data_IF_383271743138
#
_entry.id   IF_383271743138
#
_cell.length_a   1.000
_cell.length_b   1.000
_cell.length_c   1.000
_cell.angle_alpha   90.00
_cell.angle_beta   90.00
_cell.angle_gamma   90.00
#
_symmetry.space_group_name_H-M   'P 1'
#
loop_
_entity.id
_entity.type
_entity.pdbx_description
1 polymer ?
#
# COMPACT_ATOMS: atom_id res chain seq x y z
N UNK A 1 -14.81 -60.92 77.64
CA UNK A 1 -14.71 -61.17 76.12
C UNK A 1 -15.95 -61.02 75.39
N UNK A 2 -16.28 -60.55 74.15
CA UNK A 2 -16.39 -59.71 73.20
C UNK A 2 -17.05 -57.97 73.13
N UNK A 3 -16.39 -57.06 73.42
CA UNK A 3 -16.39 -56.28 72.33
C UNK A 3 -17.99 -56.06 71.90
N UNK A 4 -18.14 -54.41 71.43
CA UNK A 4 -18.95 -53.71 70.06
C UNK A 4 -19.81 -52.45 71.31
N UNK A 5 -19.90 -51.22 70.20
CA UNK A 5 -19.14 -50.13 69.51
C UNK A 5 -19.25 -48.72 69.99
N UNK A 6 -18.19 -48.12 69.14
CA UNK A 6 -18.14 -46.55 68.91
C UNK A 6 -19.32 -46.24 68.37
N UNK A 7 -19.89 -44.71 68.25
CA UNK A 7 -20.35 -43.94 67.37
C UNK A 7 -20.07 -42.50 67.93
N UNK A 8 -19.27 -41.91 67.28
CA UNK A 8 -18.58 -40.52 67.32
C UNK A 8 -19.69 -39.21 66.56
N UNK A 9 -20.61 -39.07 67.46
CA UNK A 9 -20.84 -37.52 66.92
C UNK A 9 -19.85 -36.12 66.18
N UNK A 10 -20.10 -36.44 65.40
CA UNK A 10 -19.40 -34.96 64.58
C UNK A 10 -20.14 -34.04 64.66
N UNK A 11 -19.11 -32.62 65.09
CA UNK A 11 -19.81 -31.35 65.23
C UNK A 11 -20.47 -30.90 63.81
N UNK A 12 -21.57 -29.96 63.40
CA UNK A 12 -21.49 -29.33 62.44
C UNK A 12 -21.38 -28.09 62.90
N UNK A 13 -20.18 -27.19 62.01
CA UNK A 13 -19.72 -26.45 62.09
C UNK A 13 -20.44 -25.56 60.52
N UNK A 14 -21.38 -24.55 61.22
CA UNK A 14 -22.32 -23.89 59.91
C UNK A 14 -21.47 -22.35 60.27
N UNK A 15 -21.02 -22.30 58.44
CA UNK A 15 -19.85 -21.38 58.19
C UNK A 15 -20.89 -21.00 57.14
N UNK A 16 -21.36 -19.47 57.29
CA UNK A 16 -21.81 -18.65 56.24
C UNK A 16 -21.08 -17.88 55.70
N UNK A 17 -21.05 -18.39 54.29
CA UNK A 17 -20.06 -17.63 53.44
C UNK A 17 -21.16 -16.78 52.73
N UNK A 18 -20.84 -15.30 53.02
CA UNK A 18 -21.33 -14.46 52.49
C UNK A 18 -21.05 -13.76 50.82
N UNK A 19 -21.54 -14.25 49.74
CA UNK A 19 -21.31 -13.80 48.47
C UNK A 19 -21.52 -12.27 48.02
N UNK A 20 -20.64 -11.94 48.51
CA UNK A 20 -20.13 -10.37 48.00
C UNK A 20 -20.88 -10.19 46.26
N UNK A 21 -21.49 -10.34 45.49
CA UNK A 21 -21.57 -9.80 44.17
C UNK A 21 -21.35 -8.73 43.74
N UNK A 22 -20.07 -8.47 43.17
CA UNK A 22 -19.33 -7.62 42.74
C UNK A 22 -19.63 -7.13 41.32
N UNK A 23 -20.96 -6.44 41.07
CA UNK A 23 -21.63 -6.28 39.31
C UNK A 23 -20.82 -4.98 39.35
N UNK A 24 -20.55 -5.27 37.74
CA UNK A 24 -19.75 -4.69 36.94
C UNK A 24 -20.47 -3.18 36.92
N UNK A 25 -20.20 -2.02 37.29
CA UNK A 25 -20.54 -0.84 36.71
C UNK A 25 -20.10 -0.18 35.21
N UNK A 26 -20.86 -0.95 34.37
CA UNK A 26 -21.34 -0.28 32.97
C UNK A 26 -21.12 0.92 33.47
N UNK A 27 -20.61 1.73 32.81
CA UNK A 27 -20.80 3.05 32.86
C UNK A 27 -21.95 3.69 31.76
N UNK A 28 -22.70 3.85 32.28
CA UNK A 28 -23.73 4.12 31.63
C UNK A 28 -23.92 5.86 30.91
N UNK A 29 -23.75 5.71 30.08
CA UNK A 29 -24.17 7.20 29.38
C UNK A 29 -25.53 8.15 29.32
N UNK A 30 -24.72 9.45 30.24
CA UNK A 30 -25.79 10.59 30.57
C UNK A 30 -27.21 10.44 29.32
N UNK A 31 -28.38 10.44 29.74
CA UNK A 31 -29.31 10.76 28.39
C UNK A 31 -29.16 12.08 27.44
N UNK A 32 -28.18 12.76 28.61
CA UNK A 32 -27.84 14.53 28.17
C UNK A 32 -26.46 14.22 27.09
N UNK A 33 -25.39 12.92 27.42
CA UNK A 33 -24.34 13.17 26.41
C UNK A 33 -24.61 11.63 25.21
N UNK A 34 -25.77 11.29 25.46
CA UNK A 34 -26.39 9.94 24.22
C UNK A 34 -27.16 11.57 23.31
N UNK A 35 -27.67 12.27 23.89
CA UNK A 35 -28.33 13.33 22.78
C UNK A 35 -27.13 13.97 22.03
N UNK A 36 -26.72 14.24 22.86
CA UNK A 36 -24.82 14.92 21.86
C UNK A 36 -24.29 14.40 21.06
N UNK A 37 -23.82 12.75 21.35
CA UNK A 37 -23.47 11.30 20.46
C UNK A 37 -24.16 11.48 19.30
N UNK A 38 -25.40 11.51 19.35
CA UNK A 38 -26.62 11.31 18.43
C UNK A 38 -26.64 12.12 17.15
N UNK A 39 -26.74 13.61 18.10
CA UNK A 39 -26.26 14.57 17.32
C UNK A 39 -24.90 15.07 16.16
N UNK A 40 -24.09 13.99 16.68
CA UNK A 40 -22.44 14.45 16.42
C UNK A 40 -22.24 13.35 15.13
N UNK A 41 -23.15 11.90 15.37
CA UNK A 41 -23.14 10.76 13.77
C UNK A 41 -24.65 11.27 12.98
N UNK A 42 -25.32 12.16 13.60
CA UNK A 42 -26.04 13.16 12.34
C UNK A 42 -25.61 14.04 11.52
N UNK A 43 -24.55 14.76 12.29
CA UNK A 43 -24.00 15.97 11.21
C UNK A 43 -22.55 14.87 10.51
N UNK A 44 -21.87 13.79 10.92
CA UNK A 44 -21.34 12.75 10.34
C UNK A 44 -22.07 12.56 9.15
N UNK A 45 -23.13 11.54 9.14
CA UNK A 45 -24.17 11.32 7.81
C UNK A 45 -24.82 12.70 6.84
N UNK A 46 -24.99 14.03 7.61
CA UNK A 46 -24.98 15.13 6.52
C UNK A 46 -23.53 15.49 5.60
N UNK A 47 -22.64 15.56 6.62
CA UNK A 47 -21.48 15.74 5.35
C UNK A 47 -21.03 14.80 4.66
N UNK A 48 -21.08 13.45 4.83
CA UNK A 48 -21.21 12.52 3.87
C UNK A 48 -22.29 12.43 2.52
N UNK A 49 -23.17 12.73 3.10
CA UNK A 49 -24.39 13.18 1.51
C UNK A 49 -23.83 14.16 1.38
N UNK A 50 -23.43 15.21 1.31
CA UNK A 50 -22.90 16.57 1.07
C UNK A 50 -21.57 15.97 0.15
N UNK A 51 -20.71 15.24 0.86
CA UNK A 51 -19.43 14.64 -0.13
C UNK A 51 -20.26 13.81 -1.25
N UNK A 52 -20.90 12.90 -1.52
CA UNK A 52 -22.24 12.76 -2.23
C UNK A 52 -22.44 13.43 -3.63
N UNK A 53 -22.87 14.21 -2.94
CA UNK A 53 -23.53 14.97 -4.13
C UNK A 53 -22.55 15.83 -4.45
N UNK A 54 -21.60 16.35 -4.20
CA UNK A 54 -20.30 17.06 -4.62
C UNK A 54 -19.57 15.96 -5.74
N UNK A 55 -19.20 14.98 -5.44
CA UNK A 55 -19.27 14.14 -6.54
C UNK A 55 -19.88 14.02 -8.09
N UNK A 56 -21.21 13.90 -7.22
CA UNK A 56 -22.00 14.32 -8.79
C UNK A 56 -22.02 15.32 -9.32
N UNK A 57 -21.62 16.08 -8.45
CA UNK A 57 -21.00 17.79 -9.52
C UNK A 57 -19.87 17.54 -10.27
N UNK A 58 -19.26 17.04 -9.68
CA UNK A 58 -17.75 16.76 -10.44
C UNK A 58 -17.80 16.00 -11.32
N UNK A 59 -18.59 14.44 -11.20
CA UNK A 59 -18.97 13.84 -12.54
C UNK A 59 -19.42 14.72 -13.65
N UNK A 60 -20.55 15.85 -13.57
CA UNK A 60 -20.94 16.78 -14.17
C UNK A 60 -19.98 17.95 -14.66
N UNK A 61 -18.63 18.05 -14.56
CA UNK A 61 -18.06 19.26 -14.46
C UNK A 61 -18.22 20.58 -13.77
N UNK A 62 -19.49 20.22 -13.20
CA UNK A 62 -19.52 21.84 -12.37
C UNK A 62 -18.39 22.12 -11.62
N UNK A 63 -18.31 23.77 -11.51
CA UNK A 63 -17.31 23.88 -11.30
C UNK A 63 -16.87 24.19 -9.49
N UNK A 64 -18.42 24.16 -8.92
CA UNK A 64 -18.77 23.93 -7.41
C UNK A 64 -18.55 22.74 -6.98
N UNK A 65 -18.36 21.25 -7.77
CA UNK A 65 -18.32 20.09 -7.07
C UNK A 65 -16.93 19.34 -6.45
N UNK A 66 -15.70 20.58 -6.53
CA UNK A 66 -14.65 20.22 -5.87
C UNK A 66 -14.57 21.25 -4.32
N UNK A 67 -15.21 22.55 -4.70
CA UNK A 67 -15.38 23.23 -3.43
C UNK A 67 -16.29 22.58 -1.92
N UNK A 68 -17.31 22.11 -2.84
CA UNK A 68 -18.52 21.31 -1.87
C UNK A 68 -18.15 19.96 -1.24
N UNK A 69 -16.84 19.51 -2.11
CA UNK A 69 -16.33 18.27 -1.87
C UNK A 69 -15.43 18.53 -0.61
N UNK A 70 -14.58 19.47 -0.59
CA UNK A 70 -13.44 19.61 0.14
C UNK A 70 -14.54 20.58 1.73
N UNK A 71 -15.35 21.20 1.49
CA UNK A 71 -15.80 21.69 2.55
C UNK A 71 -16.33 20.46 3.01
N UNK A 72 -17.38 19.75 2.42
CA UNK A 72 -17.70 18.71 3.34
C UNK A 72 -17.02 17.50 3.76
N UNK A 73 -15.26 17.35 3.53
CA UNK A 73 -14.58 16.35 4.06
C UNK A 73 -13.98 17.31 5.32
N UNK A 74 -13.85 18.72 5.06
CA UNK A 74 -13.46 19.49 6.57
C UNK A 74 -14.45 19.41 7.51
N UNK A 75 -15.65 19.28 7.07
CA UNK A 75 -17.06 18.77 8.40
C UNK A 75 -16.93 17.43 8.71
N UNK A 76 -16.55 16.62 7.77
CA UNK A 76 -16.26 15.17 8.32
C UNK A 76 -15.06 15.07 9.05
N UNK A 77 -13.97 15.89 9.36
CA UNK A 77 -12.95 16.02 10.12
C UNK A 77 -13.40 16.73 11.63
N UNK A 78 -14.39 17.91 11.53
CA UNK A 78 -14.72 18.51 12.61
C UNK A 78 -15.44 17.46 13.18
N UNK A 79 -16.22 16.53 12.93
CA UNK A 79 -17.10 15.65 13.29
C UNK A 79 -15.99 14.59 14.13
N UNK A 80 -15.23 14.11 13.47
CA UNK A 80 -14.25 13.33 14.28
C UNK A 80 -13.77 14.20 15.18
N UNK A 81 -13.05 15.57 15.20
CA UNK A 81 -12.33 16.12 16.65
C UNK A 81 -13.60 16.31 17.80
N UNK A 82 -14.99 16.32 17.36
CA UNK A 82 -16.06 16.73 18.31
C UNK A 82 -16.20 15.69 18.88
N UNK A 83 -16.36 14.40 18.08
CA UNK A 83 -16.64 13.21 18.84
C UNK A 83 -15.68 12.52 19.84
N UNK A 84 -13.97 12.92 19.41
CA UNK A 84 -13.14 12.48 20.39
C UNK A 84 -13.47 13.23 21.54
N UNK A 85 -13.88 14.79 21.68
CA UNK A 85 -13.89 15.46 22.64
C UNK A 85 -15.51 14.90 23.10
N UNK A 86 -16.09 14.54 22.95
CA UNK A 86 -17.32 13.91 23.52
C UNK A 86 -17.58 12.59 24.09
N UNK A 87 -17.97 12.30 25.09
CA UNK A 87 -17.90 11.01 26.18
C UNK A 87 -18.64 10.30 25.92
N UNK A 88 -18.52 9.41 25.40
CA UNK A 88 -19.62 8.23 25.12
C UNK A 88 -19.43 8.22 23.53
N UNK A 89 -18.70 9.04 22.96
CA UNK A 89 -18.84 8.86 21.35
C UNK A 89 -17.96 7.93 20.89
N UNK A 90 -18.28 6.90 19.86
CA UNK A 90 -17.04 5.96 19.49
C UNK A 90 -17.04 5.83 18.21
N UNK A 91 -15.32 6.77 17.91
CA UNK A 91 -14.74 7.07 16.80
C UNK A 91 -14.88 5.90 15.60
N UNK A 92 -14.91 5.07 16.32
CA UNK A 92 -15.03 3.55 15.56
C UNK A 92 -16.15 3.32 14.71
N UNK A 93 -17.50 3.91 14.80
CA UNK A 93 -18.71 4.15 14.10
C UNK A 93 -18.28 5.28 13.59
N UNK A 94 -17.71 6.25 13.45
CA UNK A 94 -17.64 7.25 12.36
C UNK A 94 -16.64 6.54 11.15
N UNK A 95 -15.80 5.37 11.47
CA UNK A 95 -14.90 5.10 10.26
C UNK A 95 -15.58 4.43 9.88
N UNK A 96 -17.14 3.65 10.18
CA UNK A 96 -17.14 3.00 8.78
C UNK A 96 -17.57 3.62 7.61
N UNK A 97 -18.15 5.14 7.84
CA UNK A 97 -18.51 5.88 7.23
C UNK A 97 -17.39 5.87 5.90
N UNK A 98 -16.33 6.47 6.52
CA UNK A 98 -15.01 6.33 5.36
C UNK A 98 -14.84 5.09 4.96
N UNK A 99 -15.00 3.98 5.63
CA UNK A 99 -14.68 2.85 5.06
C UNK A 99 -15.79 2.81 3.62
N UNK A 100 -17.03 3.36 3.71
CA UNK A 100 -18.07 3.14 2.68
C UNK A 100 -17.82 4.04 1.64
N UNK A 101 -17.34 5.62 1.73
CA UNK A 101 -17.02 5.98 0.78
C UNK A 101 -16.13 5.73 0.08
N UNK A 102 -14.42 5.38 0.86
CA UNK A 102 -13.62 4.75 -0.15
C UNK A 102 -14.06 3.62 -0.52
N UNK A 103 -14.71 2.19 -0.43
CA UNK A 103 -15.35 1.72 -1.00
C UNK A 103 -15.59 1.77 -2.40
N UNK A 104 -16.94 3.24 -2.21
CA UNK A 104 -17.65 3.67 -3.34
C UNK A 104 -16.70 4.34 -4.61
N UNK A 105 -15.41 4.95 -3.95
CA UNK A 105 -14.58 5.66 -4.58
C UNK A 105 -13.84 4.52 -5.81
N UNK A 106 -13.30 2.91 -5.02
CA UNK A 106 -12.83 2.02 -5.49
C UNK A 106 -13.98 1.49 -6.32
N UNK A 107 -15.25 1.50 -6.52
CA UNK A 107 -16.25 0.43 -7.12
C UNK A 107 -15.96 1.35 -8.33
N UNK A 108 -16.20 2.95 -8.19
CA UNK A 108 -16.68 3.77 -9.40
C UNK A 108 -15.79 3.66 -10.14
N UNK A 109 -14.29 3.62 -9.81
CA UNK A 109 -12.97 3.32 -10.40
C UNK A 109 -12.82 1.96 -11.27
N UNK A 110 -13.52 1.19 -11.05
CA UNK A 110 -13.67 -0.02 -11.42
C UNK A 110 -14.41 -0.13 -13.09
N UNK A 111 -15.39 0.43 -13.06
CA UNK A 111 -16.00 0.75 -14.03
C UNK A 111 -15.96 1.85 -15.06
N UNK A 112 -14.49 2.71 -14.92
CA UNK A 112 -14.34 4.02 -15.94
C UNK A 112 -12.93 3.60 -16.62
N UNK A 113 -12.38 2.69 -17.43
CA UNK A 113 -11.67 2.15 -18.36
C UNK A 113 -11.86 1.99 -19.18
N UNK A 114 -12.41 2.77 -20.23
CA UNK A 114 -12.59 3.08 -21.25
C UNK A 114 -13.04 4.92 -21.89
N UNK A 115 -12.00 5.18 -22.42
CA UNK A 115 -11.73 6.45 -23.15
C UNK A 115 -10.69 6.84 -23.14
N UNK A 116 -10.00 7.06 -23.83
CA UNK A 116 -8.33 7.78 -25.23
C UNK A 116 -8.17 9.25 -23.87
N UNK A 117 -6.85 9.26 -23.68
CA UNK A 117 -6.35 10.96 -23.36
C UNK A 117 -4.95 10.49 -23.56
N UNK A 118 -4.25 10.28 -24.87
CA UNK A 118 -2.80 10.27 -25.02
C UNK A 118 -1.51 11.79 -24.29
N UNK A 119 -0.40 10.83 -24.14
CA UNK A 119 0.14 11.77 -23.33
C UNK A 119 0.27 13.21 -24.06
N UNK A 120 0.38 14.36 -23.18
CA UNK A 120 1.06 15.54 -23.17
C UNK A 120 2.52 15.30 -23.12
N UNK A 121 3.06 15.35 -24.45
CA UNK A 121 4.56 15.28 -24.44
C UNK A 121 4.61 16.61 -24.08
N UNK A 122 5.76 17.08 -22.64
CA UNK A 122 6.81 18.16 -22.49
C UNK A 122 8.13 18.80 -23.19
N UNK A 123 8.03 19.64 -24.26
CA UNK A 123 9.37 20.13 -24.65
C UNK A 123 10.37 20.89 -24.01
N UNK A 124 11.56 20.35 -23.83
CA UNK A 124 12.56 20.73 -22.94
C UNK A 124 13.06 22.31 -22.98
N UNK A 125 12.08 23.13 -23.72
CA UNK A 125 13.35 24.37 -23.73
C UNK A 125 12.59 25.63 -23.05
N UNK A 126 11.71 25.38 -22.85
CA UNK A 126 11.25 26.58 -21.85
C UNK A 126 10.55 25.97 -20.22
N UNK A 127 12.41 26.35 -19.90
CA UNK A 127 12.12 26.37 -18.24
C UNK A 127 12.52 27.70 -17.55
N UNK A 128 11.49 28.31 -17.55
CA UNK A 128 10.86 28.90 -15.94
C UNK A 128 9.59 29.75 -15.97
N UNK A 129 8.61 30.20 -15.36
CA UNK A 129 8.56 29.86 -14.11
C UNK A 129 7.58 29.61 -13.40
N UNK A 130 6.80 28.08 -13.94
CA UNK A 130 5.70 27.18 -13.43
C UNK A 130 5.66 26.42 -12.38
N UNK A 131 6.48 26.88 -10.95
CA UNK A 131 6.14 27.01 -9.70
C UNK A 131 4.88 27.25 -8.97
N UNK A 132 4.68 28.19 -9.34
CA UNK A 132 3.46 29.30 -8.80
C UNK A 132 1.98 29.05 -8.84
N UNK A 133 1.73 28.35 -10.21
CA UNK A 133 0.12 27.70 -10.31
C UNK A 133 -0.05 26.47 -10.11
N UNK A 134 0.47 25.53 -9.63
CA UNK A 134 0.17 23.91 -9.51
C UNK A 134 -0.80 24.07 -7.86
N UNK A 135 -1.68 23.80 -8.84
CA UNK A 135 -3.34 24.16 -7.25
C UNK A 135 -2.23 22.97 -6.15
N UNK A 136 -2.61 23.36 -4.58
CA UNK A 136 -1.99 22.62 -3.48
C UNK A 136 -2.97 21.13 -3.77
N UNK A 137 -4.32 21.29 -4.23
CA UNK A 137 -4.95 20.05 -4.36
C UNK A 137 -4.60 18.77 -5.40
N UNK A 138 -4.13 19.42 -6.28
CA UNK A 138 -2.58 18.46 -7.64
C UNK A 138 -1.59 17.85 -6.55
N UNK A 139 -0.85 18.96 -6.14
CA UNK A 139 0.10 18.46 -5.16
C UNK A 139 -0.04 17.78 -4.15
N UNK A 140 -1.24 17.65 -3.23
CA UNK A 140 -1.75 17.09 -2.70
C UNK A 140 -2.15 15.85 -3.50
N UNK A 141 -2.93 15.72 -4.37
CA UNK A 141 -3.39 14.88 -5.48
C UNK A 141 -2.36 13.75 -5.67
N UNK A 142 -0.90 13.98 -6.28
CA UNK A 142 0.47 13.65 -6.20
C UNK A 142 0.65 13.02 -5.43
N UNK A 143 0.97 13.66 -3.98
CA UNK A 143 1.13 13.28 -3.23
C UNK A 143 0.41 11.71 -2.39
N UNK A 144 -0.43 11.92 -2.86
CA UNK A 144 -1.93 11.19 -2.60
C UNK A 144 -2.02 9.85 -3.30
N UNK A 145 -1.87 10.15 -4.81
CA UNK A 145 -1.95 9.00 -6.09
C UNK A 145 -0.53 8.38 -5.92
N UNK A 146 0.22 7.71 -4.79
CA UNK A 146 1.17 7.18 -4.31
C UNK A 146 1.01 6.47 -4.70
N UNK A 147 2.20 6.07 -5.90
CA UNK A 147 2.30 4.84 -6.45
C UNK A 147 3.41 3.79 -5.45
N UNK A 148 3.51 4.23 -4.02
CA UNK A 148 3.93 3.15 -3.09
C UNK A 148 3.10 2.22 -2.81
N UNK A 149 2.08 2.33 -3.39
CA UNK A 149 0.89 1.76 -3.26
C UNK A 149 0.60 0.68 -4.74
N UNK A 150 1.08 0.88 -5.42
CA UNK A 150 0.50 0.18 -6.75
C UNK A 150 0.95 -0.77 -7.19
N UNK A 151 2.20 -1.59 -6.38
CA UNK A 151 2.22 -2.92 -6.22
C UNK A 151 1.58 -4.02 -5.44
N UNK A 152 0.43 -3.39 -4.52
CA UNK A 152 -0.08 -3.88 -3.74
C UNK A 152 -1.31 -5.04 -4.22
N UNK A 153 -1.35 -3.63 -5.35
CA UNK A 153 -2.94 -3.77 -6.07
C UNK A 153 -2.36 -4.59 -7.34
N UNK A 154 -1.05 -5.61 -7.12
CA UNK A 154 -0.65 -5.84 -8.28
C UNK A 154 -0.77 -7.54 -7.99
N UNK A 155 -0.43 -7.88 -6.58
CA UNK A 155 -0.04 -9.24 -6.02
C UNK A 155 -1.04 -9.62 -5.53
N UNK A 156 -1.38 -10.65 -5.42
CA UNK A 156 -2.44 -11.52 -4.55
C UNK A 156 -1.76 -11.89 -3.62
N UNK A 157 -2.26 -11.72 -2.08
CA UNK A 157 -1.52 -12.16 -0.82
C UNK A 157 -2.59 -13.44 -0.55
N UNK A 158 -0.87 -14.91 -0.75
CA UNK A 158 -1.28 -16.18 -0.32
C UNK A 158 -0.27 -16.77 0.35
N UNK A 159 -0.57 -17.60 0.93
CA UNK A 159 0.79 -18.68 1.88
C UNK A 159 2.02 -18.76 1.32
N UNK A 160 2.25 -18.33 0.09
CA UNK A 160 3.86 -18.94 -0.47
C UNK A 160 4.32 -17.03 -0.81
N UNK A 161 3.39 -16.11 -0.77
CA UNK A 161 3.89 -14.66 -0.72
C UNK A 161 4.56 -14.38 1.11
N UNK A 162 3.46 -14.95 2.09
CA UNK A 162 3.53 -14.57 3.39
C UNK A 162 4.69 -15.55 3.52
N UNK A 163 4.89 -16.83 3.37
CA UNK A 163 6.03 -17.68 3.48
C UNK A 163 7.44 -16.87 3.36
N UNK A 164 7.68 -16.29 2.06
CA UNK A 164 8.58 -15.41 1.65
C UNK A 164 8.64 -13.62 2.01
N UNK A 165 7.61 -13.22 2.47
CA UNK A 165 8.05 -11.85 3.40
C UNK A 165 8.31 -12.28 4.54
N UNK A 166 7.85 -13.40 5.25
CA UNK A 166 8.33 -13.93 6.65
C UNK A 166 10.00 -14.23 6.53
N UNK A 167 10.70 -14.88 5.57
CA UNK A 167 12.32 -15.17 5.43
C UNK A 167 12.63 -13.81 5.01
N UNK A 168 12.18 -13.13 4.40
CA UNK A 168 13.06 -11.89 4.05
C UNK A 168 13.15 -11.01 5.51
N UNK A 169 11.95 -10.75 6.23
CA UNK A 169 11.67 -9.86 7.41
C UNK A 169 12.53 -10.74 8.76
N UNK A 170 13.31 -11.91 8.55
CA UNK A 170 13.68 -12.78 9.31
C UNK A 170 14.99 -13.24 8.96
N UNK A 171 15.39 -14.31 8.59
CA UNK A 171 16.68 -14.91 7.89
C UNK A 171 17.69 -14.08 6.98
N UNK A 172 17.03 -13.25 5.81
CA UNK A 172 17.11 -12.85 5.18
C UNK A 172 17.43 -10.96 5.50
N UNK A 173 17.02 -11.03 6.82
CA UNK A 173 16.83 -9.01 7.38
C UNK A 173 18.14 -8.51 6.58
N UNK A 174 19.53 -9.06 6.94
CA UNK A 174 20.56 -8.89 6.87
C UNK A 174 20.79 -8.10 5.32
N UNK A 175 20.49 -9.08 4.39
CA UNK A 175 20.73 -9.03 2.83
C UNK A 175 19.52 -7.85 2.45
N UNK A 176 18.37 -7.95 2.90
CA UNK A 176 17.19 -6.68 3.19
C UNK A 176 17.70 -5.69 3.25
N UNK A 177 18.53 -5.14 4.32
CA UNK A 177 19.05 -4.16 4.61
C UNK A 177 20.10 -3.51 3.89
N UNK A 178 21.12 -4.63 3.02
CA UNK A 178 22.35 -4.26 2.37
C UNK A 178 21.80 -3.80 1.42
N UNK A 179 20.38 -4.46 0.27
CA UNK A 179 20.35 -4.59 -0.86
C UNK A 179 19.90 -2.58 -0.57
N UNK A 180 18.68 -2.58 -0.04
CA UNK A 180 17.86 -1.19 0.78
C UNK A 180 19.29 -0.13 0.16
N UNK A 181 20.01 -0.18 1.43
CA UNK A 181 20.97 0.63 1.19
C UNK A 181 22.04 0.76 -0.39
N UNK A 182 21.90 -0.12 -0.67
CA UNK A 182 23.02 -0.04 -2.13
C UNK A 182 22.08 0.49 -2.92
N UNK A 183 20.27 0.22 -2.80
CA UNK A 183 19.57 0.96 -3.45
C UNK A 183 19.43 2.03 -3.83
N UNK A 184 19.67 2.81 -2.17
CA UNK A 184 19.16 4.37 -2.15
C UNK A 184 20.74 5.10 -2.82
N UNK A 185 22.06 4.13 -2.86
CA UNK A 185 22.60 5.13 -3.56
C UNK A 185 22.90 5.19 -5.10
N UNK A 186 21.51 4.01 -5.81
CA UNK A 186 21.87 3.93 -7.14
C UNK A 186 20.13 4.35 -8.15
N UNK A 187 19.10 4.93 -6.56
CA UNK A 187 17.92 5.31 -6.54
C UNK A 187 17.90 5.92 -8.00
N UNK A 188 19.05 7.66 -7.66
CA UNK A 188 18.15 8.80 -8.54
C UNK A 188 19.05 7.99 -9.63
N UNK A 189 19.35 7.04 -10.16
CA UNK A 189 19.87 6.36 -11.77
C UNK A 189 19.21 5.56 -12.14
N UNK A 190 18.73 4.93 -11.36
CA UNK A 190 17.19 3.70 -11.47
C UNK A 190 15.89 3.94 -11.68
N UNK A 191 15.26 4.51 -10.23
CA UNK A 191 14.26 5.25 -10.26
C UNK A 191 13.47 5.28 -11.72
N UNK A 192 14.17 6.80 -12.32
CA UNK A 192 13.57 7.66 -12.96
C UNK A 192 13.19 6.22 -14.09
N UNK A 193 14.02 5.30 -14.51
CA UNK A 193 13.68 4.95 -15.76
C UNK A 193 12.47 3.95 -15.74
N UNK A 194 12.34 3.54 -14.61
CA UNK A 194 11.42 2.60 -14.13
C UNK A 194 9.77 3.30 -14.02
N UNK A 195 10.02 4.71 -13.32
CA UNK A 195 8.75 6.07 -12.99
C UNK A 195 8.27 6.71 -14.50
N UNK A 196 9.20 6.78 -15.22
CA UNK A 196 8.94 6.76 -16.60
C UNK A 196 8.28 5.78 -17.67
N UNK A 197 8.25 4.52 -17.19
CA UNK A 197 7.90 3.46 -17.61
C UNK A 197 6.37 2.97 -16.98
N UNK A 198 5.92 3.53 -15.53
CA UNK A 198 4.72 3.39 -15.28
C UNK A 198 4.62 2.41 -13.76
N UNK A 199 6.14 1.42 -14.05
CA UNK A 199 6.55 0.72 -13.08
C UNK A 199 6.41 0.79 -11.97
N UNK A 200 6.13 0.74 -10.28
CA UNK A 200 6.46 0.82 -9.26
C UNK A 200 8.00 0.62 -8.72
N UNK A 201 8.03 1.10 -7.90
CA UNK A 201 9.40 1.37 -7.33
C UNK A 201 10.00 -0.11 -6.18
N UNK A 202 8.61 0.11 -5.37
CA UNK A 202 9.26 -1.59 -4.84
C UNK A 202 9.17 -2.73 -5.84
N UNK A 203 8.76 -3.02 -7.47
CA UNK A 203 9.36 -3.93 -7.84
C UNK A 203 10.81 -4.06 -8.22
N UNK A 204 10.76 -2.78 -8.59
CA UNK A 204 12.43 -2.42 -9.24
C UNK A 204 13.00 -3.10 -7.94
N UNK A 205 12.84 -2.30 -6.89
CA UNK A 205 13.50 -2.66 -5.83
C UNK A 205 13.66 -4.30 -5.39
N UNK A 206 12.54 -5.00 -5.58
CA UNK A 206 12.47 -6.73 -5.19
C UNK A 206 13.23 -7.00 -6.14
N UNK A 207 13.22 -6.86 -7.76
CA UNK A 207 14.02 -7.73 -8.36
C UNK A 207 15.66 -7.56 -8.43
N UNK A 208 16.13 -6.05 -8.12
CA UNK A 208 17.15 -5.86 -8.10
C UNK A 208 17.77 -6.58 -6.44
N UNK A 209 17.08 -6.58 -5.35
CA UNK A 209 17.49 -7.24 -4.48
C UNK A 209 17.80 -8.56 -4.57
N UNK A 210 16.68 -9.19 -5.10
CA UNK A 210 16.63 -10.70 -5.39
C UNK A 210 17.70 -11.24 -6.04
N UNK A 211 18.27 -10.29 -7.46
CA UNK A 211 18.99 -10.54 -8.24
C UNK A 211 20.58 -10.46 -7.93
N UNK A 212 21.09 -9.22 -7.17
CA UNK A 212 22.53 -8.92 -6.91
C UNK A 212 22.56 -8.45 -5.57
N UNK A 213 21.08 -7.90 -4.93
CA UNK A 213 21.05 -7.59 -3.65
C UNK A 213 22.05 -5.75 -3.91
N UNK A 214 22.14 -5.42 -4.84
CA UNK A 214 22.14 -4.02 -5.22
C UNK A 214 23.54 -4.28 -5.63
N UNK A 215 24.50 -5.05 -6.00
CA UNK A 215 25.86 -5.18 -6.22
C UNK A 215 26.07 -4.71 -7.90
N UNK A 216 26.77 -3.76 -7.84
CA UNK A 216 26.65 -3.38 -9.42
C UNK A 216 27.50 -4.31 -10.04
N UNK A 217 28.62 -4.25 -9.93
CA UNK A 217 29.50 -5.45 -10.20
C UNK A 217 29.46 -7.20 -9.79
N UNK A 218 28.04 -7.51 -9.59
CA UNK A 218 27.48 -8.92 -9.52
C UNK A 218 27.76 -9.76 -10.94
N UNK A 219 28.06 -10.67 -10.69
CA UNK A 219 28.40 -11.99 -12.29
C UNK A 219 28.31 -13.11 -11.39
N UNK A 220 27.40 -14.25 -12.20
CA UNK A 220 26.64 -15.19 -12.08
C UNK A 220 27.81 -16.16 -12.76
N UNK A 221 27.62 -17.74 -12.22
CA UNK A 221 28.41 -18.82 -13.13
C UNK A 221 28.09 -18.79 -14.52
N UNK A 222 26.80 -18.85 -15.09
CA UNK A 222 26.06 -19.12 -16.11
C UNK A 222 25.77 -17.53 -16.98
N UNK A 223 26.49 -16.36 -16.76
CA UNK A 223 26.88 -15.35 -17.41
C UNK A 223 25.48 -14.18 -17.10
N UNK A 224 24.97 -13.91 -16.34
CA UNK A 224 24.36 -12.79 -15.81
C UNK A 224 24.87 -12.18 -15.46
N UNK A 225 24.91 -10.97 -15.66
CA UNK A 225 25.62 -10.01 -14.73
C UNK A 225 24.96 -8.49 -14.67
N UNK A 226 25.52 -7.88 -13.85
CA UNK A 226 25.06 -6.34 -13.02
C UNK A 226 23.46 -6.33 -12.29
N UNK A 227 23.28 -5.13 -11.99
CA UNK A 227 22.16 -5.05 -10.66
C UNK A 227 20.95 -6.17 -10.76
N UNK A 228 20.52 -6.05 -12.56
CA UNK A 228 19.69 -7.11 -12.97
C UNK A 228 19.62 -8.14 -13.17
N UNK A 229 21.22 -8.63 -13.09
CA UNK A 229 21.48 -10.28 -13.66
C UNK A 229 21.03 -10.47 -15.29
N UNK A 230 21.08 -9.44 -16.45
CA UNK A 230 20.85 -9.85 -17.58
C UNK A 230 21.62 -11.11 -18.10
N UNK A 231 20.99 -12.18 -18.68
CA UNK A 231 21.65 -12.86 -19.64
C UNK A 231 22.46 -12.03 -20.65
N UNK A 232 23.43 -12.44 -21.47
CA UNK A 232 24.22 -11.86 -22.86
C UNK A 232 22.71 -11.80 -23.81
N UNK A 233 22.15 -13.30 -23.95
CA UNK A 233 21.40 -13.15 -25.01
C UNK A 233 20.38 -11.96 -24.93
N UNK A 234 19.89 -12.58 -23.67
CA UNK A 234 18.40 -11.43 -23.22
C UNK A 234 18.94 -9.83 -23.09
N UNK A 235 20.54 -9.84 -22.38
CA UNK A 235 20.64 -8.19 -22.98
C UNK A 235 20.83 -7.82 -23.64
N UNK A 236 21.59 -7.84 -25.18
CA UNK A 236 21.52 -8.04 -26.29
C UNK A 236 20.13 -7.59 -27.20
N UNK A 237 19.10 -8.16 -26.70
CA UNK A 237 17.65 -7.50 -26.99
C UNK A 237 17.18 -6.32 -26.50
N UNK A 238 17.57 -5.99 -25.51
CA UNK A 238 16.98 -5.05 -24.88
C UNK A 238 18.15 -4.06 -24.81
N UNK A 239 19.20 -3.95 -25.74
CA UNK A 239 20.37 -2.69 -26.26
C UNK A 239 21.33 -3.30 -25.06
N UNK A 240 21.54 -3.83 -24.24
CA UNK A 240 22.64 -4.09 -23.02
C UNK A 240 24.00 -4.73 -24.08
N UNK A 241 25.01 -4.69 -23.31
CA UNK A 241 26.11 -5.40 -24.03
C UNK A 241 27.73 -4.29 -24.10
N UNK A 242 28.39 -5.35 -25.03
CA UNK A 242 29.86 -3.84 -25.19
C UNK A 242 29.42 -3.08 -25.82
N UNK A 243 29.41 -2.03 -25.06
CA UNK A 243 29.42 -0.46 -25.84
C UNK A 243 30.68 0.30 -27.28
N UNK A 244 31.36 -0.88 -26.76
CA UNK A 244 32.77 -0.58 -28.01
C UNK A 244 33.54 0.17 -27.59
N UNK A 245 33.34 0.94 -26.11
CA UNK A 245 34.36 1.11 -25.28
C UNK A 245 35.47 0.33 -24.44
N UNK A 246 34.95 -1.15 -24.79
CA UNK A 246 35.56 -2.20 -23.37
C UNK A 246 34.94 -2.40 -22.53
N UNK A 247 33.64 -1.41 -21.91
CA UNK A 247 32.39 -2.06 -21.28
C UNK A 247 31.13 -2.38 -21.42
N UNK A 248 30.43 -3.05 -20.77
CA UNK A 248 29.36 -4.00 -20.64
C UNK A 248 28.28 -3.38 -19.75
N UNK A 249 27.39 -2.30 -20.53
CA UNK A 249 26.09 -1.60 -20.54
C UNK A 249 25.28 -2.70 -19.39
N UNK A 250 25.41 -3.49 -18.88
CA UNK A 250 24.83 -4.39 -18.57
C UNK A 250 25.33 -4.26 -16.89
N UNK A 251 26.37 -3.81 -16.37
CA UNK A 251 26.68 -3.32 -15.45
C UNK A 251 26.25 -1.60 -14.79
N UNK A 252 26.22 -1.23 -15.91
CA UNK A 252 25.36 0.34 -15.58
C UNK A 252 23.93 0.68 -15.47
N UNK A 253 24.37 1.01 -13.94
CA UNK A 253 22.74 1.11 -13.48
C UNK A 253 21.57 1.35 -13.78
N UNK A 254 22.01 3.10 -14.99
CA UNK A 254 20.69 3.41 -15.84
C UNK A 254 20.32 2.54 -16.97
N UNK A 255 21.37 2.32 -17.56
CA UNK A 255 20.93 1.52 -18.70
C UNK A 255 20.34 0.05 -18.66
N UNK A 256 20.68 -0.67 -17.28
CA UNK A 256 20.22 -2.01 -16.59
C UNK A 256 18.70 -2.03 -16.19
N UNK A 257 18.62 -0.17 -15.82
CA UNK A 257 16.83 -0.05 -15.46
C UNK A 257 16.21 -0.10 -16.40
N UNK A 258 16.55 0.68 -17.56
CA UNK A 258 15.76 1.25 -18.75
C UNK A 258 15.18 0.12 -19.33
N UNK A 259 16.65 -1.32 -19.47
CA UNK A 259 15.81 -2.36 -19.77
C UNK A 259 15.20 -3.48 -19.20
N UNK A 260 15.56 -3.54 -17.72
CA UNK A 260 14.23 -4.49 -17.53
C UNK A 260 13.23 -3.57 -17.17
N UNK A 261 12.70 -2.13 -17.13
CA UNK A 261 11.65 -1.82 -17.17
C UNK A 261 11.14 -2.10 -18.75
N UNK A 262 11.30 -1.82 -19.81
CA UNK A 262 11.20 -2.56 -21.24
C UNK A 262 10.69 -4.08 -20.90
N UNK A 263 11.20 -5.00 -20.40
CA UNK A 263 11.46 -6.32 -20.36
C UNK A 263 10.25 -6.81 -19.61
N UNK A 264 10.52 -5.97 -18.35
CA UNK A 264 8.91 -5.86 -17.54
C UNK A 264 7.66 -5.78 -18.23
N UNK A 265 7.61 -4.74 -18.87
CA UNK A 265 6.21 -4.18 -20.22
C UNK A 265 6.52 -5.10 -20.56
N UNK A 266 7.04 -5.78 -21.45
CA UNK A 266 7.30 -6.41 -22.61
C UNK A 266 6.59 -8.27 -22.31
N UNK A 267 6.74 -8.37 -21.06
CA UNK A 267 6.29 -9.88 -20.35
C UNK A 267 4.98 -9.29 -20.14
N UNK A 268 4.73 -8.31 -18.80
CA UNK A 268 3.34 -8.14 -18.49
C UNK A 268 2.29 -7.93 -20.30
N UNK A 269 2.76 -6.96 -21.10
CA UNK A 269 1.74 -7.20 -22.41
C UNK A 269 1.19 -8.92 -22.70
N UNK A 270 2.80 -9.34 -22.95
CA UNK A 270 2.60 -11.01 -23.22
C UNK A 270 1.60 -11.99 -22.22
N UNK A 271 1.49 -11.57 -21.08
CA UNK A 271 0.91 -12.29 -20.16
C UNK A 271 -0.48 -11.83 -19.36
N UNK A 272 -1.18 -11.17 -20.03
CA UNK A 272 -2.34 -9.93 -19.63
C UNK A 272 -2.30 -9.97 -18.55
N UNK A 273 -0.80 -8.86 -18.32
CA UNK A 273 -0.60 -8.06 -16.91
C UNK A 273 -0.82 -8.54 -15.55
N UNK A 274 -0.44 -10.12 -16.15
CA UNK A 274 -0.44 -10.78 -14.88
C UNK A 274 1.17 -10.43 -14.36
N UNK A 275 1.35 -10.08 -13.07
CA UNK A 275 2.78 -9.82 -12.24
C UNK A 275 3.31 -10.93 -12.17
N UNK A 276 3.17 -12.08 -11.47
CA UNK A 276 3.66 -13.26 -10.99
C UNK A 276 4.33 -13.83 -12.05
N UNK A 277 3.78 -14.12 -13.36
CA UNK A 277 3.98 -14.82 -14.32
C UNK A 277 4.99 -13.95 -14.87
N UNK A 278 5.12 -12.53 -15.24
CA UNK A 278 6.02 -11.76 -15.70
C UNK A 278 7.34 -12.19 -14.74
N UNK A 279 7.02 -11.90 -13.45
CA UNK A 279 8.45 -12.53 -12.45
C UNK A 279 8.86 -13.74 -12.79
N UNK A 280 7.94 -14.69 -12.57
CA UNK A 280 8.35 -16.15 -12.96
C UNK A 280 9.18 -16.21 -14.52
N UNK A 281 8.63 -15.29 -15.19
CA UNK A 281 9.69 -14.97 -16.67
C UNK A 281 11.00 -14.60 -16.00
N UNK A 282 10.98 -13.43 -15.63
CA UNK A 282 12.05 -12.80 -14.99
C UNK A 282 13.37 -13.71 -14.82
N UNK A 283 12.53 -14.64 -13.66
CA UNK A 283 13.59 -15.12 -13.07
C UNK A 283 13.98 -17.03 -13.82
N UNK A 284 13.00 -17.22 -14.43
CA UNK A 284 12.74 -18.81 -15.10
C UNK A 284 13.35 -18.87 -16.34
N UNK A 285 13.14 -18.07 -17.22
CA UNK A 285 12.94 -17.72 -18.59
C UNK A 285 11.73 -17.61 -19.28
N UNK A 286 11.45 -17.07 -20.07
CA UNK A 286 10.52 -16.47 -21.11
C UNK A 286 9.62 -17.27 -21.35
N UNK A 287 10.09 -18.85 -21.45
CA UNK A 287 9.57 -20.02 -22.27
C UNK A 287 9.08 -20.62 -21.13
N UNK A 288 9.02 -20.40 -20.01
CA UNK A 288 8.88 -21.54 -18.40
C UNK A 288 7.83 -20.63 -17.66
N UNK A 289 7.18 -19.60 -17.99
CA UNK A 289 6.02 -19.04 -17.11
C UNK A 289 4.99 -18.84 -18.06
#
# INVERSE_FOLDING_TARGET
>A
MPVSLFSARAWSMLVATSLLTVVPAAQAISARDKVKVDAIEARMTAAEKRYSDALVLVANADPKGTAEGDAALEDMEDVISACIAQKGCQVSNLLATYKRLLKQRTDANGEAQDEDGGPLEADPDHIAPLVADVPEAARAAALLNDHRHAFDDMVEYNPAIQAGIRRWLTDMRPSLLTSYENYMNLRGVMWPEWEKDGLPEALLFGIMAKESNGRVHASSRVGAAGLMQFMPATGRRFGLGPDGTGFDTRFDPRSAASASADYMNERMRGLNKNIEYALAAYNGGEGRA
#
